data_IF_253806862853
#
_entry.id   IF_253806862853
#
_cell.length_a   1.000
_cell.length_b   1.000
_cell.length_c   1.000
_cell.angle_alpha   90.00
_cell.angle_beta   90.00
_cell.angle_gamma   90.00
#
_symmetry.space_group_name_H-M   'P 1'
#
loop_
_entity.id
_entity.type
_entity.pdbx_description
1 polymer ?
#
# COMPACT_ATOMS: atom_id res chain seq x y z
N UNK A 1 -5.54 -10.61 22.07
CA UNK A 1 -4.30 -9.86 21.10
C UNK A 1 -3.86 -11.20 20.48
N UNK A 2 -3.82 -10.94 18.85
CA UNK A 2 -3.25 -11.92 18.23
C UNK A 2 -2.13 -11.15 17.90
N UNK A 3 -0.36 -11.65 18.29
CA UNK A 3 0.78 -10.65 18.12
C UNK A 3 1.37 -11.62 17.03
N UNK A 4 1.29 -11.05 15.68
CA UNK A 4 2.35 -12.00 14.53
C UNK A 4 4.12 -12.60 15.05
N UNK A 5 4.11 -13.84 15.29
CA UNK A 5 5.34 -14.20 15.67
C UNK A 5 5.87 -13.98 14.30
N UNK A 6 7.67 -13.23 14.68
CA UNK A 6 8.32 -12.85 13.24
C UNK A 6 8.41 -14.11 12.12
N UNK A 7 8.67 -15.20 12.96
CA UNK A 7 8.94 -16.29 12.09
C UNK A 7 7.74 -16.57 11.37
N UNK A 8 6.91 -15.71 11.23
CA UNK A 8 5.61 -16.12 10.35
C UNK A 8 5.03 -14.88 9.30
N UNK A 9 6.20 -14.05 9.57
CA UNK A 9 5.92 -12.72 8.74
C UNK A 9 5.85 -13.53 7.23
N UNK A 10 4.96 -12.80 6.64
CA UNK A 10 5.01 -13.13 4.79
C UNK A 10 5.95 -12.02 4.61
N UNK A 11 7.22 -12.44 3.22
CA UNK A 11 7.46 -11.34 2.85
C UNK A 11 6.91 -10.70 1.77
N UNK A 12 7.23 -9.56 1.27
CA UNK A 12 6.83 -8.74 0.47
C UNK A 12 6.49 -9.69 -0.87
N UNK A 13 7.40 -10.77 -1.38
CA UNK A 13 6.84 -11.26 -2.74
C UNK A 13 6.05 -12.56 -2.11
N UNK A 14 5.45 -12.64 -1.25
CA UNK A 14 4.75 -14.03 -0.69
C UNK A 14 3.38 -13.14 -0.61
N UNK A 15 3.04 -11.62 -0.44
CA UNK A 15 1.52 -11.17 -1.02
C UNK A 15 1.38 -11.45 -1.92
N UNK A 16 0.34 -11.64 -2.13
CA UNK A 16 -0.21 -11.80 -3.26
C UNK A 16 -1.07 -10.05 -3.79
N UNK A 17 -0.60 -9.66 -5.36
CA UNK A 17 -0.86 -8.29 -5.47
C UNK A 17 -2.22 -8.16 -5.12
N UNK A 18 -3.66 -9.22 -5.72
CA UNK A 18 -5.09 -8.31 -5.25
C UNK A 18 -4.63 -7.73 -3.57
N UNK A 19 -4.40 -8.43 -2.50
CA UNK A 19 -3.91 -8.32 -1.26
C UNK A 19 -3.75 -6.93 -0.73
N UNK A 20 -2.50 -6.78 -1.48
CA UNK A 20 -1.77 -5.37 -1.54
C UNK A 20 -2.61 -4.23 -2.67
N UNK A 21 -3.19 -4.62 -3.12
CA UNK A 21 -4.08 -3.73 -3.70
C UNK A 21 -4.95 -3.24 -2.67
N UNK A 22 -6.21 -4.01 -2.30
CA UNK A 22 -6.92 -3.61 -1.24
C UNK A 22 -6.39 -2.77 -0.27
N UNK A 23 -5.09 -3.23 0.26
CA UNK A 23 -4.90 -2.66 1.57
C UNK A 23 -4.16 -1.16 0.82
N UNK A 24 -3.82 -0.82 -0.53
CA UNK A 24 -3.76 0.18 -0.58
C UNK A 24 -4.88 0.98 -0.77
N UNK A 25 -5.71 0.70 -1.82
CA UNK A 25 -7.06 1.52 -2.31
C UNK A 25 -7.68 1.67 -1.05
N UNK A 26 -7.91 0.75 0.28
CA UNK A 26 -8.45 1.49 1.21
C UNK A 26 -7.81 2.27 2.25
N UNK A 27 -6.68 2.14 2.00
CA UNK A 27 -5.64 3.17 2.89
C UNK A 27 -5.51 4.61 2.72
N UNK A 28 -5.65 4.52 1.01
CA UNK A 28 -5.67 6.35 0.72
C UNK A 28 -7.40 6.58 0.67
N UNK A 29 -8.06 5.92 0.62
CA UNK A 29 -9.70 5.92 0.95
C UNK A 29 -9.88 6.47 2.01
N UNK A 30 -9.62 5.82 2.97
CA UNK A 30 -9.60 6.40 4.82
C UNK A 30 -9.30 7.20 4.63
N UNK A 31 -7.91 8.01 4.79
CA UNK A 31 -6.82 8.74 4.86
C UNK A 31 -7.40 10.23 3.84
N UNK A 32 -8.20 10.13 3.50
CA UNK A 32 -8.94 10.99 2.00
C UNK A 32 -7.77 11.65 1.06
N UNK A 33 -6.39 11.18 0.60
CA UNK A 33 -5.55 11.85 0.59
C UNK A 33 -3.70 11.45 1.47
N UNK A 34 -3.23 10.83 0.63
CA UNK A 34 -2.07 10.16 1.27
C UNK A 34 -0.57 10.11 0.45
N UNK A 35 0.95 10.74 1.42
CA UNK A 35 1.98 10.90 0.09
C UNK A 35 2.47 9.74 0.43
N UNK A 36 3.20 9.36 -1.21
CA UNK A 36 3.77 8.57 -1.23
C UNK A 36 4.64 7.49 -0.14
N UNK A 37 5.25 8.11 0.64
CA UNK A 37 5.96 7.91 1.56
C UNK A 37 5.10 7.52 2.84
N UNK A 38 4.26 7.90 3.31
CA UNK A 38 3.21 8.01 4.11
C UNK A 38 2.75 6.57 3.71
N UNK A 39 2.28 6.33 3.06
CA UNK A 39 1.81 5.45 1.79
C UNK A 39 2.71 3.90 2.18
N UNK A 40 3.37 3.73 1.75
CA UNK A 40 4.86 2.75 1.72
C UNK A 40 4.86 2.56 3.52
N UNK A 41 5.43 3.48 4.12
CA UNK A 41 5.18 3.07 5.68
C UNK A 41 3.95 2.66 6.69
N UNK A 42 2.83 3.56 5.78
CA UNK A 42 1.34 2.82 6.79
C UNK A 42 1.07 1.41 6.06
N UNK A 43 1.24 1.26 4.82
CA UNK A 43 0.70 -0.17 3.94
C UNK A 43 1.87 -1.62 4.63
N UNK A 44 3.31 -1.13 4.90
CA UNK A 44 4.03 -2.42 5.55
C UNK A 44 3.63 -2.35 6.48
N UNK A 45 3.72 -1.39 7.64
CA UNK A 45 3.38 -1.71 8.98
C UNK A 45 2.01 -2.78 9.21
N UNK A 46 0.76 -2.41 8.13
CA UNK A 46 -0.07 -3.78 8.10
C UNK A 46 0.65 -5.01 8.04
N UNK A 47 1.32 -4.80 6.89
CA UNK A 47 1.80 -6.46 6.51
C UNK A 47 2.73 -6.87 7.93
N UNK A 48 3.36 -5.71 8.42
CA UNK A 48 3.98 -6.32 9.98
C UNK A 48 6.00 -6.10 9.44
N UNK A 49 5.80 -5.57 8.31
CA UNK A 49 7.51 -5.01 7.41
C UNK A 49 7.89 -4.33 7.91
N UNK A 50 9.29 -4.87 8.75
CA UNK A 50 9.98 -3.26 9.30
C UNK A 50 11.19 -3.08 8.89
N UNK A 51 11.39 -3.67 8.03
CA UNK A 51 12.65 -3.37 7.20
C UNK A 51 12.15 -2.77 5.56
N UNK A 52 11.79 -1.57 5.36
CA UNK A 52 11.71 -1.20 4.00
C UNK A 52 12.63 -0.68 2.86
N UNK A 53 13.38 -2.08 2.57
CA UNK A 53 14.08 -2.04 1.40
C UNK A 53 13.56 -1.81 0.23
N UNK A 54 14.23 -1.23 -0.92
CA UNK A 54 13.44 -1.13 -1.97
C UNK A 54 13.07 -1.58 -2.71
N UNK A 55 12.94 -3.30 -2.90
CA UNK A 55 11.64 -3.78 -3.67
C UNK A 55 10.67 -3.72 -3.20
N UNK A 56 10.46 -3.68 -1.62
CA UNK A 56 9.34 -3.21 -0.71
C UNK A 56 8.36 -1.72 -1.05
N UNK A 57 9.63 -1.12 -0.87
CA UNK A 57 9.24 0.70 -1.92
C UNK A 57 8.38 0.43 -3.62
N UNK A 58 9.13 -0.25 -4.08
CA UNK A 58 8.69 -0.08 -5.39
C UNK A 58 7.55 -1.17 -6.01
N UNK A 59 7.74 -2.24 -4.98
CA UNK A 59 6.86 -2.77 -4.96
C UNK A 59 5.30 -1.89 -4.85
N UNK A 60 5.24 -1.27 -3.21
CA UNK A 60 3.93 -0.22 -2.87
C UNK A 60 3.41 0.32 -4.04
N UNK A 61 5.08 1.42 -4.56
CA UNK A 61 4.53 2.23 -5.55
C UNK A 61 4.16 2.00 -7.02
N UNK A 62 4.45 0.70 -7.58
CA UNK A 62 3.95 0.28 -8.33
C UNK A 62 2.66 -0.16 -8.39
N UNK A 63 2.15 -1.03 -7.38
CA UNK A 63 0.85 -1.25 -7.16
C UNK A 63 -0.53 0.14 -6.80
N UNK A 64 -0.04 1.02 -6.67
CA UNK A 64 -0.32 2.26 -6.21
C UNK A 64 -0.68 2.77 -8.12
N UNK A 65 0.66 3.40 -8.55
CA UNK A 65 0.44 3.51 -9.89
C UNK A 65 -0.50 2.65 -10.85
N UNK A 66 -0.57 1.63 -10.97
CA UNK A 66 -1.43 0.02 -11.33
C UNK A 66 -2.50 0.58 -10.94
N UNK A 67 -3.18 0.89 -9.97
CA UNK A 67 -4.65 1.59 -9.32
C UNK A 67 -4.98 2.87 -9.93
N UNK A 68 -3.99 4.16 -9.98
CA UNK A 68 -4.38 4.95 -11.04
C UNK A 68 -4.84 4.68 -12.56
N UNK A 69 -4.03 3.92 -12.76
CA UNK A 69 -4.66 3.42 -14.62
C UNK A 69 -5.77 2.90 -14.23
N UNK A 70 -5.98 1.77 -13.68
CA UNK A 70 -7.64 1.45 -13.36
C UNK A 70 -8.21 2.38 -13.14
N UNK A 71 -8.03 3.60 -12.43
CA UNK A 71 -9.03 4.73 -12.31
C UNK A 71 -9.44 4.67 -10.79
N UNK A 72 -8.84 3.33 -9.64
CA UNK A 72 -9.42 3.38 -8.40
C UNK A 72 -8.70 4.68 -8.09
N UNK A 73 -7.18 5.05 -7.81
CA UNK A 73 -6.98 6.19 -7.52
C UNK A 73 -6.64 7.06 -8.61
N UNK A 74 -6.12 8.54 -8.37
CA UNK A 74 -5.60 9.89 -8.49
C UNK A 74 -4.54 9.86 -7.88
N UNK A 75 -3.38 10.37 -9.05
CA UNK A 75 -2.31 10.42 -8.53
C UNK A 75 -2.08 12.39 -8.51
N UNK A 76 -1.77 12.69 -7.57
CA UNK A 76 -1.65 14.24 -7.47
C UNK A 76 -0.12 14.48 -7.16
N UNK A 77 0.94 15.63 -7.24
CA UNK A 77 2.46 15.44 -7.61
C UNK A 77 3.08 15.04 -6.51
N UNK A 78 2.24 14.68 -5.54
CA UNK A 78 3.27 13.78 -4.26
C UNK A 78 2.26 12.41 -3.57
N UNK A 79 0.74 12.73 -3.66
CA UNK A 79 -0.16 11.99 -3.34
C UNK A 79 -1.02 11.11 -3.85
N UNK A 80 -1.47 10.52 -3.08
CA UNK A 80 -2.63 9.53 -4.48
C UNK A 80 -4.50 10.15 -3.18
N UNK A 81 -5.28 10.01 -4.12
CA UNK A 81 -6.69 10.13 -3.74
C UNK A 81 -7.65 9.43 -4.09
N UNK A 82 -8.37 8.53 -3.64
CA UNK A 82 -9.22 7.72 -4.27
C UNK A 82 -10.06 8.43 -5.47
N UNK A 83 -10.51 7.52 -6.48
CA UNK A 83 -11.45 8.24 -7.45
C UNK A 83 -12.85 8.36 -6.22
N UNK A 84 -13.57 9.60 -6.21
CA UNK A 84 -14.59 9.50 -6.22
C UNK A 84 -15.48 8.26 -6.76
N UNK A 85 -16.35 7.78 -5.78
CA UNK A 85 -17.87 6.68 -6.38
C UNK A 85 -18.26 7.85 -7.41
N UNK A 86 -19.03 7.80 -8.37
CA UNK A 86 -19.47 8.38 -9.33
C UNK A 86 -21.71 8.18 -8.42
#
# INVERSE_FOLDING_TARGET
MRTPVEDCLRKVDQVHDSELTIAVVNLVRDAGGVDLDALIEVVARVFGWTRLGPDVKARIAQVAEEQCEQGQLRRHASSYAAADPT
#
